data_IF_110077724849
#
_entry.id   IF_110077724849
#
_cell.length_a   1.000
_cell.length_b   1.000
_cell.length_c   1.000
_cell.angle_alpha   90.00
_cell.angle_beta   90.00
_cell.angle_gamma   90.00
#
_symmetry.space_group_name_H-M   'P 1'
#
loop_
_entity.id
_entity.type
_entity.pdbx_description
1 polymer ?
#
# COMPACT_ATOMS: atom_id res chain seq x y z
N UNK A 1 22.33 40.97 28.55
CA UNK A 1 20.94 40.39 28.15
C UNK A 1 21.26 39.07 27.71
N UNK A 2 22.59 38.41 27.37
CA UNK A 2 22.57 37.25 26.58
C UNK A 2 22.67 35.97 27.15
N UNK A 3 22.14 35.79 28.42
CA UNK A 3 21.90 35.07 29.45
C UNK A 3 20.60 34.55 29.49
N UNK A 4 19.63 35.59 29.28
CA UNK A 4 18.38 35.41 29.42
C UNK A 4 17.94 35.06 27.85
N UNK A 5 18.58 35.31 26.71
CA UNK A 5 18.12 34.60 25.59
C UNK A 5 18.79 32.78 25.46
N UNK A 6 19.86 32.75 25.82
CA UNK A 6 20.43 31.53 25.87
C UNK A 6 19.18 30.41 26.82
N UNK A 7 19.31 31.01 27.71
CA UNK A 7 17.77 30.53 28.99
C UNK A 7 16.62 30.01 28.30
N UNK A 8 15.86 30.64 27.29
CA UNK A 8 15.38 30.41 26.39
C UNK A 8 15.59 29.64 25.50
N UNK A 9 16.21 29.83 24.76
CA UNK A 9 17.18 28.78 23.54
C UNK A 9 17.23 27.70 24.34
N UNK A 10 17.48 27.38 25.60
CA UNK A 10 17.42 26.11 26.03
C UNK A 10 16.38 25.52 25.94
N UNK A 11 15.42 26.36 27.43
CA UNK A 11 14.25 25.69 27.21
C UNK A 11 13.44 25.61 26.11
N UNK A 12 13.46 26.13 25.32
CA UNK A 12 12.81 25.52 23.18
C UNK A 12 13.49 24.61 22.68
N UNK A 13 14.60 24.28 22.90
CA UNK A 13 15.51 23.07 22.55
C UNK A 13 15.09 22.11 23.22
N UNK A 14 14.93 21.89 24.75
CA UNK A 14 14.66 20.79 25.08
C UNK A 14 12.96 20.49 24.75
N UNK A 15 12.44 21.20 23.94
CA UNK A 15 11.08 21.09 23.55
C UNK A 15 9.76 21.26 25.06
N UNK A 16 10.51 22.30 26.34
CA UNK A 16 9.45 21.99 27.22
C UNK A 16 8.19 23.07 26.85
N UNK A 17 8.20 24.01 26.16
CA UNK A 17 7.17 24.54 25.62
C UNK A 17 6.38 23.68 24.28
N UNK A 18 6.79 23.07 23.97
CA UNK A 18 5.81 21.63 23.37
C UNK A 18 5.26 21.14 23.85
N UNK A 19 5.85 20.82 25.15
CA UNK A 19 4.87 19.71 26.28
C UNK A 19 4.06 20.87 27.26
N UNK A 20 4.32 21.76 28.16
CA UNK A 20 3.73 22.61 28.70
C UNK A 20 2.56 23.60 28.43
N UNK A 21 2.72 23.80 27.24
CA UNK A 21 1.75 24.94 26.20
C UNK A 21 0.19 24.05 26.38
N UNK A 22 0.52 22.66 25.48
CA UNK A 22 -0.71 21.93 25.42
C UNK A 22 -1.20 21.30 26.64
N UNK A 23 0.10 21.23 27.53
CA UNK A 23 -0.61 20.67 28.89
C UNK A 23 -1.58 22.04 29.53
N UNK A 24 -1.31 23.12 29.79
CA UNK A 24 -1.48 23.81 30.43
C UNK A 24 -3.19 24.73 29.50
N UNK A 25 -2.98 24.27 28.63
CA UNK A 25 -4.50 24.34 27.78
C UNK A 25 -5.49 23.57 28.16
N UNK A 26 -5.33 22.77 27.91
CA UNK A 26 -6.09 21.30 28.07
C UNK A 26 -6.74 21.19 29.70
N UNK A 27 -5.57 21.51 30.43
CA UNK A 27 -5.70 21.72 32.16
C UNK A 27 -6.55 22.71 32.43
N UNK A 28 -6.56 23.82 31.69
CA UNK A 28 -7.51 25.13 32.15
C UNK A 28 -8.78 24.99 31.41
N UNK A 29 -8.78 23.97 30.32
CA UNK A 29 -9.90 23.71 29.65
C UNK A 29 -11.07 23.15 30.14
N UNK A 30 -10.72 21.57 30.61
CA UNK A 30 -10.76 20.71 31.22
C UNK A 30 -11.12 21.12 32.66
N UNK A 31 -10.60 21.67 33.45
CA UNK A 31 -10.86 22.25 35.24
C UNK A 31 -12.18 22.93 34.92
N UNK A 32 -12.28 24.34 33.95
CA UNK A 32 -12.74 25.08 33.67
C UNK A 32 -14.40 24.60 33.29
N UNK A 33 -14.25 23.39 32.53
CA UNK A 33 -15.58 22.59 32.26
C UNK A 33 -16.10 21.93 33.16
N UNK A 34 -15.37 21.46 34.12
CA UNK A 34 -15.63 20.74 35.70
C UNK A 34 -16.27 21.62 36.54
N UNK A 35 -15.58 22.64 36.10
CA UNK A 35 -16.32 23.97 37.58
C UNK A 35 -17.55 24.53 36.74
N UNK A 36 -17.56 24.07 35.33
CA UNK A 36 -18.91 24.82 35.35
C UNK A 36 -20.48 23.90 35.46
N UNK A 37 -19.98 22.77 34.86
CA UNK A 37 -20.67 21.69 34.96
C UNK A 37 -21.27 21.00 36.19
N UNK A 38 -20.36 20.91 37.17
CA UNK A 38 -20.66 20.58 38.52
C UNK A 38 -21.01 19.10 38.89
N UNK A 39 -20.32 18.69 37.79
CA UNK A 39 -20.34 17.29 37.61
C UNK A 39 -20.06 16.01 38.78
N UNK A 40 -19.27 16.40 39.85
CA UNK A 40 -18.56 15.76 41.05
C UNK A 40 -19.53 16.62 42.33
N UNK A 41 -20.81 17.22 42.11
CA UNK A 41 -21.89 17.69 42.61
C UNK A 41 -20.69 19.49 43.27
N UNK A 42 -21.64 19.66 44.56
CA UNK A 42 -21.69 20.80 44.99
C UNK A 42 -21.18 20.01 47.03
N UNK A 43 -20.32 21.01 47.51
CA UNK A 43 -20.16 20.92 49.23
C UNK A 43 -20.32 23.07 49.39
N UNK A 44 -21.70 23.09 50.09
CA UNK A 44 -21.70 24.11 50.27
C UNK A 44 -22.52 24.88 49.56
N UNK A 45 -22.63 25.18 48.60
CA UNK A 45 -22.95 25.61 47.47
C UNK A 45 -22.17 26.20 46.50
N UNK A 46 -21.02 25.40 46.88
CA UNK A 46 -19.47 25.37 45.82
C UNK A 46 -19.18 24.07 45.44
N UNK A 47 -18.96 24.48 44.05
CA UNK A 47 -18.28 23.55 43.29
C UNK A 47 -17.13 22.73 43.99
N UNK A 48 -16.97 21.29 43.92
CA UNK A 48 -15.68 20.68 44.62
C UNK A 48 -14.36 20.89 44.08
N UNK A 49 -14.11 22.25 44.01
CA UNK A 49 -12.33 22.37 43.43
C UNK A 49 -11.40 21.56 43.44
N UNK A 50 -11.37 20.70 45.10
CA UNK A 50 -10.12 19.95 45.42
C UNK A 50 -9.89 18.89 44.15
N UNK A 51 -11.23 18.35 43.83
CA UNK A 51 -11.77 17.08 42.96
C UNK A 51 -11.12 17.66 41.47
N UNK A 52 -12.21 18.36 40.81
CA UNK A 52 -11.83 19.16 39.80
C UNK A 52 -10.19 19.78 39.01
N UNK A 53 -9.45 19.48 40.17
CA UNK A 53 -8.46 20.25 40.14
C UNK A 53 -7.60 18.56 40.00
N UNK A 54 -7.40 17.95 40.24
CA UNK A 54 -7.08 16.98 40.58
C UNK A 54 -7.63 15.98 39.07
N UNK A 55 -8.79 16.18 38.78
CA UNK A 55 -8.92 15.55 37.27
C UNK A 55 -8.52 15.92 36.35
N UNK A 56 -8.55 17.26 36.43
CA UNK A 56 -7.92 18.27 35.23
C UNK A 56 -6.54 18.05 35.08
N UNK A 57 -6.11 18.30 36.28
CA UNK A 57 -4.41 17.83 36.05
C UNK A 57 -4.04 16.18 35.78
N UNK A 58 -4.90 15.10 35.89
CA UNK A 58 -4.63 14.23 35.12
C UNK A 58 -4.97 13.90 33.50
N UNK A 59 -6.22 14.60 33.66
CA UNK A 59 -7.01 14.28 32.01
C UNK A 59 -5.92 15.57 31.23
N UNK A 60 -5.33 16.71 31.53
CA UNK A 60 -4.15 17.38 31.19
C UNK A 60 -3.22 16.53 31.00
N UNK A 61 -2.54 15.73 31.90
CA UNK A 61 -1.07 15.01 31.39
C UNK A 61 -1.45 14.35 30.67
N UNK A 62 -2.59 13.33 30.75
CA UNK A 62 -2.78 12.17 29.33
C UNK A 62 -2.62 12.74 28.30
N UNK A 63 -3.39 14.47 28.00
CA UNK A 63 -3.51 15.04 26.82
C UNK A 63 -2.19 15.46 26.38
N UNK A 64 -1.01 15.59 27.09
CA UNK A 64 0.61 15.80 26.61
C UNK A 64 1.04 14.64 26.06
N UNK A 65 0.27 13.06 26.42
CA UNK A 65 0.63 12.10 25.66
C UNK A 65 0.28 11.84 24.74
N UNK A 66 -1.08 12.33 24.42
CA UNK A 66 -1.39 11.87 22.52
C UNK A 66 -1.28 13.02 22.04
N UNK A 67 -0.54 14.19 22.08
CA UNK A 67 0.34 14.94 21.34
C UNK A 67 1.41 14.36 20.16
N UNK A 68 2.16 13.70 21.20
CA UNK A 68 3.28 12.82 20.82
C UNK A 68 3.01 12.12 19.60
N UNK A 69 1.98 11.25 19.80
CA UNK A 69 1.17 10.47 18.72
C UNK A 69 0.49 11.08 17.29
N UNK A 70 0.75 12.24 17.17
CA UNK A 70 0.26 12.93 16.20
C UNK A 70 1.07 12.88 14.97
N UNK A 71 2.75 13.17 15.34
CA UNK A 71 3.76 12.79 14.37
C UNK A 71 3.23 11.35 13.89
N UNK A 72 3.01 10.53 14.88
CA UNK A 72 2.37 8.50 14.02
C UNK A 72 1.08 8.44 13.41
N UNK A 73 0.33 9.24 13.46
CA UNK A 73 -1.06 9.18 13.00
C UNK A 73 -0.53 9.58 11.56
N UNK A 74 0.01 11.07 11.40
CA UNK A 74 0.25 11.68 10.09
C UNK A 74 1.51 10.49 9.28
N UNK A 75 1.92 9.81 9.75
CA UNK A 75 2.99 9.14 9.29
C UNK A 75 1.93 7.73 8.54
N UNK A 76 1.18 7.26 9.76
CA UNK A 76 0.31 6.17 9.40
C UNK A 76 -0.87 6.54 8.14
N UNK A 77 -1.14 7.92 8.21
CA UNK A 77 -1.89 8.63 7.00
C UNK A 77 -1.47 8.38 5.96
N UNK A 78 -0.19 8.73 5.66
CA UNK A 78 0.50 8.77 4.44
C UNK A 78 0.82 7.30 3.93
N UNK A 79 1.16 6.56 4.93
CA UNK A 79 0.58 4.81 4.55
C UNK A 79 -0.47 4.59 4.15
N UNK A 80 -1.29 4.56 4.54
CA UNK A 80 -2.86 4.38 4.32
C UNK A 80 -2.89 5.13 2.49
N UNK A 81 -2.73 6.41 2.33
CA UNK A 81 -3.23 7.05 1.28
C UNK A 81 -1.87 6.10 0.26
N UNK A 82 -0.87 6.23 0.73
CA UNK A 82 0.19 5.07 -0.04
C UNK A 82 -0.43 3.61 -1.04
N UNK A 83 -1.59 2.82 -0.10
CA UNK A 83 -1.80 1.97 -0.28
C UNK A 83 -3.07 1.59 -1.17
N UNK A 84 -3.64 3.12 -0.72
CA UNK A 84 -5.07 3.17 -2.19
C UNK A 84 -4.21 3.84 -2.81
N UNK A 85 -3.05 4.61 -3.21
CA UNK A 85 -2.01 4.72 -4.50
C UNK A 85 -1.89 3.92 -5.40
N UNK A 86 -1.06 2.74 -4.25
CA UNK A 86 -0.95 1.47 -5.15
C UNK A 86 -2.33 0.37 -5.84
N UNK A 87 -3.39 0.48 -5.18
CA UNK A 87 -4.64 -0.02 -5.57
C UNK A 87 -5.20 0.58 -6.65
N UNK A 88 -5.33 2.00 -6.74
CA UNK A 88 -5.57 2.66 -7.90
C UNK A 88 -4.50 2.08 -8.86
N UNK A 89 -3.56 2.44 -9.38
CA UNK A 89 -2.87 1.59 -10.32
C UNK A 89 -2.84 0.51 -10.93
N UNK A 90 -3.26 -0.78 -9.81
CA UNK A 90 -3.68 -2.06 -9.81
C UNK A 90 -5.23 -1.82 -11.44
N UNK A 91 -5.88 -1.13 -10.58
CA UNK A 91 -7.20 -0.93 -10.80
C UNK A 91 -7.25 -0.55 -12.61
N UNK A 92 -6.83 0.76 -12.70
CA UNK A 92 -6.17 1.59 -14.22
C UNK A 92 -5.36 0.46 -14.88
N UNK A 93 -4.24 -0.17 -15.05
CA UNK A 93 -3.61 -0.83 -15.37
C UNK A 93 -4.35 -2.35 -15.58
N UNK A 94 -5.21 -2.92 -14.65
CA UNK A 94 -6.47 -3.80 -14.76
C UNK A 94 -7.08 -3.39 -15.97
N UNK A 95 -7.77 -2.15 -15.91
CA UNK A 95 -8.76 -1.88 -16.79
C UNK A 95 -8.45 -1.22 -18.23
N UNK A 96 -7.25 -0.61 -18.28
CA UNK A 96 -6.90 -0.30 -19.47
C UNK A 96 -6.13 -1.55 -20.35
N UNK A 97 -6.18 -2.75 -19.75
CA UNK A 97 -6.31 -4.02 -20.30
C UNK A 97 -4.62 -3.85 -21.30
N UNK A 98 -3.36 -3.38 -20.88
CA UNK A 98 -2.53 -2.56 -21.11
C UNK A 98 -1.34 -4.17 -21.59
N UNK A 99 -1.29 -5.06 -22.08
CA UNK A 99 -0.78 -6.14 -22.37
C UNK A 99 1.16 -5.84 -22.90
N UNK A 100 1.49 -4.08 -22.72
CA UNK A 100 2.57 -3.80 -22.87
C UNK A 100 3.55 -3.67 -21.90
N UNK A 101 4.76 -4.08 -21.55
CA UNK A 101 5.66 -3.94 -20.11
C UNK A 101 5.97 -2.38 -20.26
N UNK A 102 6.09 -2.01 -21.42
CA UNK A 102 7.22 -0.54 -21.27
C UNK A 102 5.99 0.44 -20.90
N UNK A 103 4.72 0.60 -21.34
CA UNK A 103 3.49 1.15 -20.87
C UNK A 103 3.18 1.19 -19.33
N UNK A 104 3.17 -0.07 -18.53
CA UNK A 104 3.07 -0.30 -17.32
C UNK A 104 4.73 0.45 -16.45
N UNK A 105 5.32 0.51 -17.18
CA UNK A 105 6.54 1.15 -16.74
C UNK A 105 6.39 2.36 -16.69
N UNK A 106 5.96 2.84 -17.53
CA UNK A 106 5.73 4.38 -17.86
C UNK A 106 4.66 5.18 -16.93
N UNK A 107 3.66 4.29 -16.88
CA UNK A 107 2.57 4.45 -15.99
C UNK A 107 3.28 4.81 -14.28
N UNK A 108 3.95 3.75 -13.71
CA UNK A 108 4.38 3.75 -12.74
C UNK A 108 5.17 4.56 -12.47
N UNK A 109 6.08 5.02 -13.21
CA UNK A 109 6.96 6.01 -13.38
C UNK A 109 6.61 7.27 -13.48
N UNK A 110 5.17 7.68 -14.15
CA UNK A 110 4.70 9.00 -13.81
C UNK A 110 3.87 9.07 -12.63
N UNK A 111 3.27 7.83 -11.73
CA UNK A 111 2.67 7.84 -10.90
C UNK A 111 3.68 8.30 -9.37
N UNK A 112 4.74 7.58 -9.37
CA UNK A 112 5.86 7.98 -8.48
C UNK A 112 6.04 9.42 -8.47
N UNK A 113 6.17 9.97 -10.18
CA UNK A 113 6.87 11.27 -9.95
C UNK A 113 5.67 12.08 -9.38
N UNK A 114 3.89 12.13 -9.10
CA UNK A 114 2.77 12.40 -8.69
C UNK A 114 2.89 12.04 -7.22
N UNK A 115 3.15 11.28 -6.60
CA UNK A 115 3.76 11.28 -5.81
C UNK A 115 4.80 11.66 -4.88
N UNK A 116 5.82 11.70 -5.58
CA UNK A 116 7.07 12.48 -5.37
C UNK A 116 6.83 14.27 -4.80
N UNK A 117 6.32 14.81 -5.96
CA UNK A 117 5.17 15.55 -6.32
C UNK A 117 4.21 16.06 -4.91
N UNK A 118 3.46 15.28 -4.55
CA UNK A 118 2.88 15.71 -3.19
C UNK A 118 3.44 15.52 -2.62
N UNK A 119 4.20 14.68 -1.76
CA UNK A 119 5.28 14.39 -0.80
C UNK A 119 6.21 15.36 -0.36
N UNK A 120 6.49 16.18 -1.68
CA UNK A 120 7.65 16.93 -1.28
C UNK A 120 7.42 18.46 -0.24
N UNK A 121 6.09 18.48 0.05
CA UNK A 121 5.63 19.59 0.71
C UNK A 121 5.71 18.90 2.50
N UNK A 122 5.15 17.69 2.19
CA UNK A 122 5.78 16.98 3.87
C UNK A 122 6.80 16.26 3.81
N UNK A 123 7.77 15.91 3.20
CA UNK A 123 8.91 14.97 3.54
C UNK A 123 10.21 16.37 3.59
N UNK A 124 10.78 16.62 4.29
CA UNK A 124 11.94 16.88 4.51
C UNK A 124 13.09 15.72 4.05
N UNK A 125 13.33 16.38 2.34
CA UNK A 125 14.47 16.32 1.49
C UNK A 125 15.55 15.87 2.36
N UNK A 126 16.06 16.28 3.34
CA UNK A 126 17.37 16.69 3.76
C UNK A 126 17.19 15.26 4.93
N UNK A 127 16.09 14.71 5.49
CA UNK A 127 15.94 13.75 6.48
C UNK A 127 16.16 12.59 5.37
N UNK A 128 15.33 12.32 4.24
CA UNK A 128 15.68 11.35 3.48
C UNK A 128 16.86 10.66 3.29
N UNK A 129 17.66 11.79 2.51
CA UNK A 129 19.12 11.94 2.06
C UNK A 129 19.80 11.87 3.08
N UNK A 130 19.57 11.84 3.95
CA UNK A 130 20.73 11.57 5.29
C UNK A 130 20.34 9.94 5.87
N UNK A 131 19.07 9.59 5.46
CA UNK A 131 18.82 8.00 5.42
C UNK A 131 19.47 6.95 4.42
N UNK A 132 19.28 7.82 3.14
CA UNK A 132 19.89 7.20 2.17
C UNK A 132 21.37 6.44 2.24
N UNK A 133 21.77 7.84 2.77
CA UNK A 133 23.44 7.56 2.61
C UNK A 133 23.93 7.31 4.25
N UNK A 134 23.37 6.79 5.06
CA UNK A 134 23.56 6.16 6.00
C UNK A 134 24.36 4.68 6.45
N UNK A 135 25.25 4.50 6.27
CA UNK A 135 25.95 3.28 6.47
C UNK A 135 25.38 2.09 6.65
N UNK A 136 24.88 2.18 7.23
CA UNK A 136 23.41 0.62 7.68
C UNK A 136 22.87 0.81 6.29
N UNK A 137 22.11 1.57 5.77
CA UNK A 137 20.92 1.42 4.57
C UNK A 137 22.34 1.01 3.34
N UNK A 138 22.88 1.49 3.11
CA UNK A 138 23.79 1.21 1.77
C UNK A 138 24.32 -0.52 1.99
N UNK A 139 24.56 -0.95 3.41
CA UNK A 139 24.93 -2.30 4.04
C UNK A 139 23.78 -3.16 3.30
N UNK A 140 22.63 -2.51 4.03
CA UNK A 140 21.29 -3.17 3.44
C UNK A 140 20.98 -3.71 1.91
N UNK A 141 21.12 -2.44 1.68
CA UNK A 141 21.40 -2.57 0.02
C UNK A 141 22.24 -3.31 -0.80
N UNK A 142 23.44 -3.28 -0.32
CA UNK A 142 24.39 -4.32 -0.94
C UNK A 142 24.32 -5.52 -1.18
N UNK A 143 24.19 -5.68 0.42
CA UNK A 143 23.38 -7.19 0.84
C UNK A 143 22.07 -7.75 -0.35
N UNK A 144 21.30 -6.94 -0.35
CA UNK A 144 20.21 -7.05 -1.13
C UNK A 144 20.60 -6.93 -2.50
N UNK A 145 21.43 -6.85 -2.85
CA UNK A 145 21.90 -6.45 -4.35
C UNK A 145 22.64 -8.14 -4.53
N UNK A 146 23.42 -8.51 -3.67
CA UNK A 146 23.98 -9.46 -3.62
C UNK A 146 23.87 -10.85 -3.52
N UNK A 147 22.60 -10.80 -2.80
CA UNK A 147 21.13 -11.82 -2.46
C UNK A 147 20.63 -11.79 -4.04
N UNK A 148 20.45 -10.94 -4.69
CA UNK A 148 19.43 -11.39 -6.06
C UNK A 148 20.65 -11.50 -6.72
N UNK A 149 21.97 -11.31 -6.98
CA UNK A 149 23.35 -11.60 -7.56
C UNK A 149 23.12 -12.93 -7.69
N UNK A 150 23.26 -13.29 -6.66
CA UNK A 150 23.25 -14.84 -6.31
C UNK A 150 22.47 -15.43 -6.32
N UNK A 151 21.13 -15.00 -6.65
CA UNK A 151 19.93 -15.90 -6.28
C UNK A 151 19.70 -15.88 -8.17
N UNK A 152 19.90 -14.85 -8.94
CA UNK A 152 19.79 -15.35 -10.46
C UNK A 152 21.22 -16.54 -11.22
N UNK A 153 20.22 -17.56 -11.22
CA UNK A 153 21.18 -19.00 -11.65
C UNK A 153 21.72 -18.09 -12.87
N UNK A 154 23.01 -18.76 -13.07
CA UNK A 154 23.13 -18.81 -15.09
C UNK A 154 22.16 -19.45 -15.56
N UNK A 155 21.88 -18.93 -16.42
CA UNK A 155 21.26 -18.64 -17.41
C UNK A 155 21.53 -20.52 -18.33
N UNK A 156 22.57 -20.88 -18.24
CA UNK A 156 23.47 -21.19 -18.48
C UNK A 156 23.00 -22.68 -18.97
N UNK A 157 22.25 -23.40 -18.13
CA UNK A 157 21.61 -25.06 -18.13
C UNK A 157 20.21 -24.68 -18.85
N UNK A 158 19.64 -23.38 -19.08
CA UNK A 158 18.19 -23.38 -19.67
C UNK A 158 18.69 -23.63 -21.43
N UNK A 159 19.81 -23.14 -21.96
CA UNK A 159 20.29 -23.66 -23.59
C UNK A 159 20.80 -24.85 -23.89
N UNK A 160 21.84 -25.08 -22.44
CA UNK A 160 22.06 -27.07 -23.19
C UNK A 160 20.61 -27.87 -23.37
N UNK A 161 19.64 -27.46 -22.24
CA UNK A 161 18.41 -28.40 -22.25
C UNK A 161 17.44 -27.84 -23.56
N UNK A 162 18.00 -26.72 -24.28
CA UNK A 162 17.26 -26.34 -25.39
C UNK A 162 17.99 -26.59 -26.23
N UNK A 163 19.14 -26.90 -26.17
CA UNK A 163 20.20 -27.42 -27.45
C UNK A 163 19.90 -29.30 -27.35
N UNK A 164 19.65 -30.12 -26.49
CA UNK A 164 19.54 -31.23 -25.77
C UNK A 164 18.10 -31.81 -26.61
N UNK A 165 16.98 -30.68 -26.71
CA UNK A 165 15.71 -30.68 -27.32
C UNK A 165 15.70 -30.56 -28.64
N UNK A 166 16.65 -29.73 -29.25
CA UNK A 166 16.14 -29.66 -30.60
C UNK A 166 17.98 -31.13 -31.36
N UNK A 167 18.64 -31.54 -30.93
CA UNK A 167 19.39 -31.92 -31.02
C UNK A 167 18.39 -33.88 -31.09
N UNK A 168 17.58 -33.91 -30.27
CA UNK A 168 16.32 -35.07 -30.05
C UNK A 168 15.11 -35.21 -30.90
N UNK A 169 15.05 -33.74 -31.33
CA UNK A 169 13.90 -33.58 -32.53
C UNK A 169 14.78 -33.67 -33.66
N UNK A 170 15.57 -33.47 -34.56
CA UNK A 170 16.24 -33.57 -35.66
C UNK A 170 16.37 -35.28 -35.72
N UNK A 171 17.12 -35.83 -34.24
CA UNK A 171 17.24 -37.32 -34.66
C UNK A 171 16.12 -38.28 -34.76
N UNK A 172 14.47 -37.45 -34.21
CA UNK A 172 13.44 -38.15 -34.62
C UNK A 172 12.91 -38.20 -35.90
N UNK A 173 13.09 -36.62 -36.65
CA UNK A 173 12.87 -36.52 -38.38
C UNK A 173 13.83 -37.66 -39.05
N UNK A 174 15.12 -37.40 -38.51
CA UNK A 174 16.00 -38.38 -39.43
C UNK A 174 15.23 -40.11 -39.59
N UNK A 175 14.98 -40.72 -38.41
CA UNK A 175 14.14 -41.80 -38.17
C UNK A 175 13.21 -41.71 -38.99
N UNK A 176 12.21 -41.20 -39.04
CA UNK A 176 11.16 -40.93 -39.72
C UNK A 176 11.15 -40.76 -41.08
N UNK A 177 12.04 -40.61 -41.46
CA UNK A 177 12.60 -40.87 -42.62
C UNK A 177 13.18 -41.94 -43.78
N UNK A 178 13.65 -42.61 -43.03
CA UNK A 178 13.79 -44.41 -43.40
C UNK A 178 12.71 -45.18 -43.62
N UNK A 179 11.31 -44.76 -42.64
CA UNK A 179 10.50 -45.71 -43.01
C UNK A 179 9.88 -44.73 -43.56
N UNK A 180 9.62 -45.05 -44.78
CA UNK A 180 8.39 -45.01 -46.05
C UNK A 180 7.84 -46.22 -45.94
N UNK A 181 6.59 -46.27 -45.47
CA UNK A 181 5.72 -47.47 -45.13
C UNK A 181 5.41 -47.42 -46.50
N UNK A 182 5.34 -48.34 -47.41
CA UNK A 182 5.17 -49.10 -48.86
C UNK A 182 4.02 -49.57 -48.53
N UNK A 183 2.81 -48.97 -47.95
CA UNK A 183 1.62 -49.64 -47.88
C UNK A 183 0.47 -47.94 -47.87
N UNK A 184 -0.49 -48.25 -48.36
CA UNK A 184 -1.23 -48.64 -48.92
C UNK A 184 -1.99 -48.23 -50.00
N UNK A 185 -2.50 -48.39 -51.60
CA UNK A 185 -3.16 -47.71 -52.18
C UNK A 185 -4.96 -48.98 -52.21
N UNK A 186 -5.56 -47.79 -50.89
CA UNK A 186 -6.56 -47.75 -50.81
C UNK A 186 -7.54 -46.98 -50.48
N UNK A 187 -8.07 -45.97 -51.66
CA UNK A 187 -9.48 -45.12 -51.70
C UNK A 187 -10.54 -46.01 -51.16
N UNK A 188 -11.91 -45.58 -50.44
CA UNK A 188 -12.63 -45.46 -50.96
C UNK A 188 -13.18 -44.17 -50.52
N UNK A 189 -14.01 -43.92 -51.80
CA UNK A 189 -15.41 -42.99 -52.05
C UNK A 189 -16.13 -43.26 -51.45
N UNK A 190 -16.75 -42.13 -50.13
CA UNK A 190 -17.62 -42.89 -48.98
C UNK A 190 -18.75 -41.40 -48.93
N UNK A 191 -19.85 -40.59 -49.60
CA UNK A 191 -20.41 -39.89 -49.17
C UNK A 191 -20.65 -38.77 -48.12
N UNK A 192 -20.71 -38.13 -48.31
CA UNK A 192 -21.23 -36.75 -47.95
C UNK A 192 -22.80 -36.92 -46.85
N UNK A 193 -22.20 -36.85 -45.36
CA UNK A 193 -23.39 -35.92 -44.78
C UNK A 193 -23.06 -35.19 -44.09
N UNK A 194 -24.14 -33.67 -44.14
CA UNK A 194 -24.06 -32.43 -43.51
C UNK A 194 -24.59 -32.99 -42.29
N UNK A 195 -23.47 -32.63 -41.33
CA UNK A 195 -24.02 -32.71 -40.04
C UNK A 195 -24.06 -30.91 -39.43
N UNK A 196 -25.40 -30.27 -39.45
CA UNK A 196 -25.81 -29.96 -38.98
C UNK A 196 -25.86 -30.11 -37.62
N UNK A 197 -25.02 -29.77 -36.98
CA UNK A 197 -25.08 -29.05 -35.34
C UNK A 197 -25.03 -28.18 -35.04
N UNK A 198 -26.75 -27.43 -35.22
CA UNK A 198 -27.18 -26.23 -33.98
C UNK A 198 -26.68 -26.56 -32.53
N UNK A 199 -25.46 -25.89 -31.77
CA UNK A 199 -25.83 -26.23 -31.06
C UNK A 199 -26.17 -24.93 -29.92
N UNK A 200 -27.68 -25.06 -29.49
CA UNK A 200 -28.17 -25.19 -28.22
C UNK A 200 -27.89 -23.13 -27.29
N UNK A 201 -27.34 -22.66 -27.99
CA UNK A 201 -26.85 -21.60 -26.87
C UNK A 201 -28.48 -20.18 -27.35
N UNK A 202 -29.10 -20.54 -28.13
CA UNK A 202 -30.04 -19.42 -28.36
C UNK A 202 -31.26 -19.74 -27.28
N UNK A 203 -31.50 -20.66 -26.47
CA UNK A 203 -32.51 -21.23 -25.83
C UNK A 203 -32.66 -20.79 -23.97
N UNK A 204 -31.39 -20.21 -23.59
CA UNK A 204 -31.42 -19.10 -22.48
C UNK A 204 -31.37 -17.74 -23.20
N UNK A 205 -32.58 -17.44 -23.20
CA UNK A 205 -32.85 -15.91 -22.40
C UNK A 205 -32.07 -15.07 -21.65
N UNK A 206 -32.01 -13.54 -21.62
CA UNK A 206 -31.78 -13.38 -20.41
C UNK A 206 -32.69 -13.27 -19.01
N UNK A 207 -32.33 -14.29 -18.33
CA UNK A 207 -33.02 -14.36 -17.01
C UNK A 207 -32.90 -12.81 -15.91
N UNK A 208 -34.06 -12.61 -16.17
CA UNK A 208 -34.13 -11.55 -15.08
C UNK A 208 -33.60 -11.66 -13.45
N UNK A 209 -32.27 -11.48 -13.16
CA UNK A 209 -32.10 -11.24 -11.68
C UNK A 209 -31.94 -9.68 -11.24
N UNK A 210 -32.98 -10.02 -10.32
CA UNK A 210 -33.10 -8.54 -9.30
C UNK A 210 -33.05 -7.59 -9.52
N UNK A 211 -34.55 -7.35 -9.70
CA UNK A 211 -35.19 -5.88 -9.04
C UNK A 211 -35.97 -6.87 -7.81
N UNK A 212 -34.80 -5.64 -7.05
CA UNK A 212 -35.85 -6.09 -5.41
C UNK A 212 -34.46 -5.81 -4.52
N UNK A 213 -35.16 -4.93 -3.49
CA UNK A 213 -34.18 -4.79 -2.11
C UNK A 213 -34.17 -2.98 -2.26
N UNK A 214 -35.10 -2.37 -1.51
CA UNK A 214 -35.18 -1.82 0.05
C UNK A 214 -34.50 -0.42 -0.22
N UNK A 215 -35.03 0.54 -0.33
CA UNK A 215 -36.34 0.86 0.42
C UNK A 215 -36.59 0.40 2.22
N UNK A 216 -35.40 0.68 2.97
CA UNK A 216 -35.57 1.69 4.41
C UNK A 216 -34.96 2.93 4.87
N UNK A 217 -35.88 3.92 4.78
CA UNK A 217 -36.28 4.33 5.97
C UNK A 217 -35.34 5.45 6.55
N UNK A 218 -35.88 6.54 6.86
CA UNK A 218 -36.48 7.46 8.08
C UNK A 218 -35.40 8.00 9.00
N UNK A 219 -35.13 8.77 9.66
CA UNK A 219 -35.03 9.75 10.51
C UNK A 219 -33.48 10.92 10.11
#
# INVERSE_FOLDING_TARGET
>A
MVFFEDAIKLLVRIGLLDVILPFILAFVLVFALLQKSRVFGEENGQPKTRINITIALVVGLLFVNFVRIFGFISWFLYFAVFIVAIFCIVLLTSLVGIKSKLTTFTLIVAFIAVIVIATQKYIDYSVLWKFVIHPATLVIIAAGALAVYIVKEPKIKKKEEKKKKEEKKEEKKEKKKGEEPELEKLQPRGHGIPRQARTVEELLGPGEEERLGENEEEF
#
